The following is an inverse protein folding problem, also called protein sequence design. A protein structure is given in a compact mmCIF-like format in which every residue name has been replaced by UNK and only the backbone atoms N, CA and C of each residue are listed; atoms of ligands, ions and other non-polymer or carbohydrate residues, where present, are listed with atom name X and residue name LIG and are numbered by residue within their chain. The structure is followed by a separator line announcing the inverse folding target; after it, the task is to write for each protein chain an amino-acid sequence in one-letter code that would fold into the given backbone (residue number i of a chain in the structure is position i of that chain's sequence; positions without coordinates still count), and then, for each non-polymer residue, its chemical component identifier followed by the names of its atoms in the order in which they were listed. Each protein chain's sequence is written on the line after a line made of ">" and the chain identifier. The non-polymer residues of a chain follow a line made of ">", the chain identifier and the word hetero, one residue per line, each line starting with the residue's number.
data_IF_553460397445
#
_entry.id   IF_553460397445
#
_cell.length_a   1.000
_cell.length_b   1.000
_cell.length_c   1.000
_cell.angle_alpha   90.00
_cell.angle_beta   90.00
_cell.angle_gamma   90.00
#
_symmetry.space_group_name_H-M   'P 1'
#
loop_
_entity.id
_entity.type
_entity.pdbx_description
1 polymer ?
#
# COMPACT_ATOMS: atom_id res chain seq x y z
N UNK A 1 6.65 32.33 16.96
CA UNK A 1 6.35 30.53 16.60
C UNK A 1 6.71 31.43 15.28
N UNK A 2 7.51 30.14 14.28
CA UNK A 2 7.70 30.17 12.76
C UNK A 2 7.12 29.35 12.45
N UNK A 3 6.12 29.65 10.66
CA UNK A 3 5.44 28.54 10.10
C UNK A 3 6.03 28.60 8.38
N UNK A 4 5.79 27.76 8.06
CA UNK A 4 6.46 27.08 7.06
C UNK A 4 5.10 26.96 5.58
N UNK A 5 4.60 27.57 4.77
CA UNK A 5 3.57 26.44 3.45
C UNK A 5 4.11 25.54 2.66
N UNK A 6 4.38 24.81 2.68
CA UNK A 6 5.18 23.69 1.71
C UNK A 6 3.89 23.18 0.63
N UNK A 7 3.72 23.45 -0.71
CA UNK A 7 3.12 22.67 -1.38
C UNK A 7 3.49 21.08 -1.21
N UNK A 8 2.99 20.38 -1.03
CA UNK A 8 3.07 18.98 -1.14
C UNK A 8 2.04 18.54 -1.76
N UNK A 9 2.49 17.24 -2.73
CA UNK A 9 0.88 16.84 -3.43
C UNK A 9 0.74 14.86 -2.81
N UNK A 10 -0.22 14.58 -2.50
CA UNK A 10 -1.58 15.83 -2.85
C UNK A 10 -2.14 16.78 -2.04
N UNK A 11 -1.51 16.67 -0.93
CA UNK A 11 -2.06 17.40 -0.01
C UNK A 11 -0.93 19.14 0.46
N UNK A 12 -1.50 19.94 0.57
CA UNK A 12 -0.45 21.34 1.07
C UNK A 12 -0.16 21.00 2.53
N UNK A 13 1.02 20.90 2.74
CA UNK A 13 1.44 20.89 4.36
C UNK A 13 1.49 22.45 5.19
N UNK A 14 1.17 22.86 6.41
CA UNK A 14 1.86 23.67 6.70
C UNK A 14 2.61 23.35 7.92
N UNK A 15 4.15 23.45 8.27
CA UNK A 15 5.13 23.36 8.78
C UNK A 15 4.89 24.24 10.15
N UNK A 16 5.29 24.02 11.49
CA UNK A 16 5.42 24.66 12.45
C UNK A 16 6.76 24.23 13.18
N UNK A 17 7.50 25.64 13.76
CA UNK A 17 8.49 25.22 14.82
C UNK A 17 8.21 26.29 15.57
N UNK A 18 8.61 25.75 16.89
CA UNK A 18 9.06 26.43 18.12
C UNK A 18 8.03 27.41 18.50
N UNK A 19 8.30 28.57 19.31
CA UNK A 19 7.31 29.55 20.26
C UNK A 19 7.45 29.27 21.44
N UNK A 20 6.62 30.06 21.94
CA UNK A 20 6.12 30.49 23.46
C UNK A 20 4.77 29.42 23.56
N UNK A 21 4.72 28.13 24.21
CA UNK A 21 3.60 27.95 24.53
C UNK A 21 3.46 28.28 26.11
N UNK A 22 2.24 28.44 26.70
CA UNK A 22 1.85 28.43 27.82
C UNK A 22 0.62 27.35 28.42
N UNK A 23 0.76 26.44 28.92
CA UNK A 23 -0.84 25.74 29.88
C UNK A 23 -1.01 26.71 30.59
N UNK A 24 -2.31 27.39 30.90
CA UNK A 24 -2.52 27.85 32.50
C UNK A 24 -3.96 27.43 32.24
N UNK A 25 -4.01 27.03 33.35
CA UNK A 25 -4.86 27.22 34.75
C UNK A 25 -5.60 28.16 35.24
N UNK A 26 -6.88 28.65 35.18
CA UNK A 26 -7.10 30.14 35.72
C UNK A 26 -6.75 30.71 36.64
N UNK A 27 -5.13 31.08 36.59
CA UNK A 27 -4.83 32.60 36.52
C UNK A 27 -3.43 32.61 36.02
N UNK A 28 -3.24 33.64 34.71
CA UNK A 28 -1.59 33.57 34.26
C UNK A 28 -0.84 34.62 35.13
N UNK A 29 0.28 34.06 35.89
CA UNK A 29 1.24 35.41 35.76
C UNK A 29 2.09 35.09 34.29
N UNK A 30 2.35 36.44 33.81
CA UNK A 30 2.85 36.42 32.35
C UNK A 30 3.96 36.33 32.11
N UNK A 31 4.89 35.93 32.84
CA UNK A 31 6.18 35.40 33.00
C UNK A 31 6.40 33.68 32.80
N UNK A 32 5.14 32.44 32.77
CA UNK A 32 5.37 31.13 32.91
C UNK A 32 5.55 31.25 31.17
N UNK A 33 5.90 31.53 30.17
CA UNK A 33 6.06 31.21 28.73
C UNK A 33 7.30 29.79 28.52
N UNK A 34 6.71 28.76 28.56
CA UNK A 34 7.91 27.53 27.78
C UNK A 34 8.25 27.64 26.61
N UNK A 35 9.40 27.61 26.09
CA UNK A 35 9.75 27.39 24.29
C UNK A 35 9.36 26.26 24.51
N UNK A 36 9.41 25.70 22.91
CA UNK A 36 9.05 24.60 22.43
C UNK A 36 10.31 24.48 21.25
N UNK A 37 10.62 23.04 21.12
CA UNK A 37 11.35 22.67 20.19
C UNK A 37 10.98 21.49 19.08
N UNK A 38 9.67 21.54 19.19
CA UNK A 38 8.94 20.22 18.24
C UNK A 38 8.53 20.81 16.87
N UNK A 39 8.69 19.99 16.00
CA UNK A 39 8.46 20.37 14.83
C UNK A 39 6.98 19.82 14.30
N UNK A 40 6.20 20.47 14.56
CA UNK A 40 4.38 19.66 13.92
C UNK A 40 4.26 20.33 12.43
N UNK A 41 3.26 19.48 12.12
CA UNK A 41 2.85 19.56 10.28
C UNK A 41 1.28 19.39 10.45
N UNK A 42 0.54 20.97 10.35
CA UNK A 42 -0.31 20.57 9.55
C UNK A 42 -0.55 20.25 8.31
N UNK A 43 -1.39 19.15 8.25
CA UNK A 43 -1.84 18.72 6.37
C UNK A 43 -3.42 19.31 6.09
N UNK A 44 -3.18 19.88 5.32
CA UNK A 44 -4.62 21.03 4.84
C UNK A 44 -4.97 20.19 4.11
N UNK A 45 -6.79 19.90 4.11
CA UNK A 45 -7.44 18.88 3.54
C UNK A 45 -8.93 19.04 4.03
N UNK A 46 -10.17 18.25 3.41
CA UNK A 46 -11.15 18.32 4.15
C UNK A 46 -11.27 17.94 5.29
N UNK A 47 -10.65 17.63 5.93
CA UNK A 47 -10.33 17.33 7.77
C UNK A 47 -8.81 17.77 7.99
N UNK A 48 -8.96 18.63 8.64
CA UNK A 48 -6.98 19.10 9.01
C UNK A 48 -7.00 17.93 10.46
N UNK A 49 -5.07 17.49 10.18
CA UNK A 49 -4.85 16.59 10.35
C UNK A 49 -3.35 17.05 11.15
N UNK A 50 -2.76 16.87 12.40
CA UNK A 50 -2.11 17.74 13.31
C UNK A 50 -1.25 16.45 13.61
N UNK A 51 0.08 16.25 12.89
CA UNK A 51 1.21 15.36 13.44
C UNK A 51 2.71 15.84 13.86
N UNK A 52 3.10 15.11 14.56
CA UNK A 52 4.57 15.89 15.05
C UNK A 52 5.59 14.71 13.97
N UNK A 53 6.19 15.81 13.77
CA UNK A 53 7.63 15.39 12.81
C UNK A 53 8.47 14.66 13.52
N UNK A 54 8.77 13.56 13.49
CA UNK A 54 9.78 12.63 14.12
C UNK A 54 11.14 12.74 13.46
N UNK A 55 12.17 13.82 13.71
CA UNK A 55 12.95 14.41 12.72
C UNK A 55 14.25 13.12 13.11
N UNK A 56 14.43 12.91 11.75
CA UNK A 56 15.44 12.32 11.51
C UNK A 56 16.45 12.78 10.94
N UNK A 57 17.55 13.49 11.78
CA UNK A 57 18.51 14.21 11.01
C UNK A 57 19.21 14.02 9.70
N UNK A 58 18.83 15.27 8.83
CA UNK A 58 19.18 15.15 7.68
C UNK A 58 20.40 14.25 7.08
N UNK A 59 21.67 14.02 7.76
CA UNK A 59 22.52 13.25 7.79
C UNK A 59 22.54 12.09 7.33
N UNK A 60 21.56 11.51 8.58
CA UNK A 60 21.38 9.88 8.92
C UNK A 60 20.14 9.54 7.65
N UNK A 61 19.35 10.64 7.44
CA UNK A 61 18.53 9.97 6.16
C UNK A 61 19.48 10.33 4.54
N UNK A 62 20.18 11.24 4.65
CA UNK A 62 21.24 11.18 3.04
C UNK A 62 22.23 9.87 3.39
N UNK A 63 22.29 9.72 4.56
CA UNK A 63 23.56 8.08 4.87
C UNK A 63 22.41 6.90 4.28
N UNK A 64 21.19 6.61 4.69
CA UNK A 64 20.14 6.11 4.36
C UNK A 64 19.39 6.00 3.00
N UNK A 65 19.81 7.05 2.22
CA UNK A 65 19.43 7.32 1.02
C UNK A 65 20.75 6.73 0.16
N UNK A 66 21.99 7.10 0.61
CA UNK A 66 23.25 6.71 0.00
C UNK A 66 22.93 5.25 -0.04
N UNK A 67 23.07 4.46 1.01
CA UNK A 67 23.08 3.22 1.28
C UNK A 67 22.61 2.43 0.78
N UNK A 68 20.86 3.02 0.29
CA UNK A 68 19.49 2.09 -0.50
C UNK A 68 20.30 2.13 -2.06
N UNK A 69 21.14 3.37 -2.38
CA UNK A 69 21.52 3.68 -3.36
C UNK A 69 22.54 2.62 -4.06
N UNK A 70 23.47 2.61 -2.86
CA UNK A 70 24.73 2.03 -3.52
C UNK A 70 24.12 0.31 -3.27
N UNK A 71 23.21 0.01 -2.42
CA UNK A 71 22.99 -1.68 -2.17
C UNK A 71 22.20 -1.77 -3.75
N UNK A 72 21.57 -0.64 -4.23
CA UNK A 72 21.20 -0.71 -5.52
C UNK A 72 22.30 -1.08 -6.94
N UNK A 73 23.55 -0.64 -6.56
CA UNK A 73 24.51 -0.82 -7.68
C UNK A 73 25.63 -1.16 -7.43
N UNK A 74 25.27 -1.99 -6.08
CA UNK A 74 26.30 -3.14 -6.00
C UNK A 74 26.06 -4.63 -6.65
N UNK A 75 25.20 -4.42 -7.83
CA UNK A 75 25.01 -5.37 -8.47
C UNK A 75 26.66 -5.82 -10.05
N UNK A 76 27.08 -5.09 -9.90
CA UNK A 76 28.53 -5.04 -11.07
C UNK A 76 29.48 -4.56 -10.36
N UNK A 77 30.19 -4.55 -9.28
CA UNK A 77 31.77 -4.09 -9.22
C UNK A 77 32.41 -5.46 -8.69
N UNK A 78 34.02 -5.75 -8.88
CA UNK A 78 35.28 -6.57 -8.54
C UNK A 78 36.01 -5.83 -7.65
N UNK A 79 36.45 -6.19 -6.59
CA UNK A 79 36.95 -5.72 -5.39
C UNK A 79 38.55 -4.94 -5.64
N UNK A 80 38.95 -3.88 -5.68
CA UNK A 80 39.73 -3.40 -5.00
C UNK A 80 40.16 -2.16 -4.43
N UNK A 81 41.01 -2.53 -3.49
CA UNK A 81 42.31 -2.01 -2.31
C UNK A 81 41.79 -0.29 -2.54
N UNK A 82 41.84 -0.30 -1.04
CA UNK A 82 42.80 1.35 -0.08
C UNK A 82 41.87 2.75 -0.89
N UNK A 83 41.97 3.38 1.14
CA UNK A 83 42.56 3.48 2.40
C UNK A 83 41.82 4.84 2.63
N UNK A 84 41.66 4.68 3.99
CA UNK A 84 41.30 5.60 5.09
C UNK A 84 41.35 7.07 4.81
N UNK A 85 40.07 7.42 5.59
CA UNK A 85 40.13 8.21 6.70
C UNK A 85 38.67 8.40 7.42
N UNK A 86 38.99 8.40 8.67
CA UNK A 86 38.03 8.46 10.06
C UNK A 86 38.13 9.78 10.65
N UNK A 87 37.42 10.32 10.22
CA UNK A 87 37.43 11.82 11.66
C UNK A 87 36.28 11.27 12.39
N UNK A 88 36.56 11.19 13.96
CA UNK A 88 35.66 10.91 14.84
C UNK A 88 34.23 11.87 15.35
N UNK A 89 33.38 10.40 15.46
CA UNK A 89 31.81 10.61 15.12
C UNK A 89 31.50 11.02 16.86
N UNK A 90 30.86 12.46 16.34
CA UNK A 90 30.47 13.34 18.12
C UNK A 90 29.19 12.17 18.38
N UNK A 91 29.15 12.07 19.40
CA UNK A 91 27.87 11.35 20.42
C UNK A 91 26.89 11.97 20.23
N UNK A 92 25.49 11.09 19.35
CA UNK A 92 24.14 12.08 19.20
C UNK A 92 23.35 12.23 20.30
N UNK A 93 24.21 13.54 20.98
CA UNK A 93 22.39 14.43 21.64
C UNK A 93 21.52 14.49 20.65
N UNK A 94 20.15 14.11 21.49
CA UNK A 94 18.79 14.75 21.23
C UNK A 94 19.08 15.03 19.39
N UNK A 95 18.32 14.80 18.24
CA UNK A 95 18.29 15.23 17.42
C UNK A 95 17.26 16.23 16.59
N UNK A 96 16.96 17.26 17.64
CA UNK A 96 16.14 18.68 17.71
C UNK A 96 16.58 19.63 18.13
N UNK A 97 16.38 20.47 17.24
CA UNK A 97 17.05 21.89 17.63
C UNK A 97 16.29 22.53 18.68
N UNK A 98 17.43 23.17 19.01
CA UNK A 98 17.22 24.04 20.61
C UNK A 98 15.76 25.07 20.72
N UNK A 99 14.75 24.48 21.85
CA UNK A 99 13.62 25.17 21.88
C UNK A 99 14.27 27.01 21.54
N UNK A 100 13.42 27.53 20.79
CA UNK A 100 13.78 28.90 20.46
C UNK A 100 12.22 29.95 19.56
N UNK A 101 12.31 31.33 20.03
CA UNK A 101 11.24 31.86 19.60
C UNK A 101 11.91 32.87 18.43
N UNK A 102 11.14 33.11 17.34
CA UNK A 102 11.55 34.01 16.03
C UNK A 102 12.24 33.56 15.24
N UNK A 103 12.63 32.05 14.84
CA UNK A 103 13.23 31.73 14.39
C UNK A 103 13.01 31.72 12.54
N UNK A 104 13.78 31.15 11.98
CA UNK A 104 12.99 31.35 10.19
C UNK A 104 13.02 29.95 9.77
N UNK A 105 12.09 29.64 8.63
CA UNK A 105 12.27 28.13 8.20
C UNK A 105 12.06 28.35 6.86
N UNK A 106 13.09 27.27 6.04
CA UNK A 106 13.47 27.70 4.49
C UNK A 106 12.91 26.06 3.94
N UNK A 107 12.50 26.03 2.75
CA UNK A 107 12.41 24.53 2.27
C UNK A 107 12.91 23.98 1.23
N UNK A 108 13.50 23.12 0.69
CA UNK A 108 14.37 22.97 -0.24
C UNK A 108 13.71 21.68 -1.16
N UNK A 109 13.09 22.05 -2.16
CA UNK A 109 11.76 21.03 -2.57
C UNK A 109 12.60 19.76 -3.45
N UNK A 110 13.93 19.78 -3.63
CA UNK A 110 14.94 18.97 -4.31
C UNK A 110 15.34 17.98 -3.79
N UNK A 111 15.58 17.76 -2.64
CA UNK A 111 16.02 17.14 -1.30
C UNK A 111 14.99 17.10 -0.70
N UNK A 112 13.47 17.29 -0.90
CA UNK A 112 12.82 17.43 0.81
C UNK A 112 13.14 18.12 1.88
N UNK A 113 14.29 18.63 1.87
CA UNK A 113 15.07 19.51 3.36
C UNK A 113 14.09 20.41 3.81
N UNK A 114 13.98 20.53 5.21
CA UNK A 114 13.91 21.82 6.25
C UNK A 114 15.36 21.94 6.92
N UNK A 115 15.03 23.48 6.72
CA UNK A 115 16.08 24.15 7.29
C UNK A 115 15.61 24.94 8.15
N UNK A 116 16.24 25.04 9.49
CA UNK A 116 15.59 26.26 10.67
C UNK A 116 16.97 26.73 10.83
N UNK A 117 16.87 28.05 11.04
CA UNK A 117 18.13 29.17 11.78
C UNK A 117 17.26 30.46 12.10
N UNK A 118 18.34 30.68 13.07
CA UNK A 118 18.25 32.10 13.70
C UNK A 118 17.38 31.60 14.60
N UNK A 119 16.83 32.59 15.55
CA UNK A 119 15.95 33.03 16.30
C UNK A 119 16.56 33.03 17.89
N UNK A 120 15.98 32.95 18.80
CA UNK A 120 16.22 33.56 20.20
C UNK A 120 15.91 32.25 21.06
N UNK A 121 16.50 31.82 22.17
CA UNK A 121 16.62 31.55 23.34
C UNK A 121 17.79 31.40 24.65
N UNK A 122 17.47 32.71 24.94
CA UNK A 122 18.33 33.32 25.75
C UNK A 122 19.78 33.94 25.27
N UNK A 123 19.72 34.00 24.29
CA UNK A 123 21.18 34.75 23.14
C UNK A 123 20.34 34.22 22.20
N UNK A 124 21.00 35.35 20.98
CA UNK A 124 20.33 35.17 19.42
C UNK A 124 21.07 33.96 19.02
N UNK A 125 20.51 32.55 18.17
CA UNK A 125 21.22 31.74 17.60
C UNK A 125 21.89 31.98 15.94
N UNK A 126 23.14 31.66 15.82
CA UNK A 126 23.70 31.49 14.59
C UNK A 126 23.58 30.02 13.95
N UNK A 127 22.82 29.17 14.30
CA UNK A 127 23.44 27.82 14.22
C UNK A 127 22.54 27.57 12.80
N UNK A 128 22.50 26.43 12.61
CA UNK A 128 21.49 25.63 10.72
C UNK A 128 21.50 24.67 11.55
N UNK A 129 19.86 24.49 11.46
CA UNK A 129 19.28 22.95 11.57
C UNK A 129 18.66 22.76 10.21
N UNK A 130 19.15 21.62 9.75
CA UNK A 130 18.31 20.68 8.93
C UNK A 130 17.91 19.33 8.94
N UNK A 131 16.41 19.25 8.76
CA UNK A 131 15.56 17.94 8.86
C UNK A 131 15.10 17.62 7.69
N UNK A 132 15.61 16.06 6.75
CA UNK A 132 14.89 15.50 6.46
C UNK A 132 13.31 15.38 6.40
N UNK A 133 12.18 15.92 5.42
CA UNK A 133 10.76 15.70 5.47
C UNK A 133 10.36 14.80 4.54
N UNK A 134 11.12 13.79 3.74
CA UNK A 134 11.22 13.65 2.54
C UNK A 134 9.84 12.23 2.74
N UNK A 135 9.66 11.92 4.01
CA UNK A 135 8.20 10.62 4.16
C UNK A 135 7.41 11.42 4.50
N UNK A 136 7.30 12.65 4.70
CA UNK A 136 6.26 13.66 5.03
C UNK A 136 5.65 14.41 3.88
N UNK A 137 6.28 14.85 3.39
CA UNK A 137 5.81 15.63 2.17
C UNK A 137 5.70 14.48 0.70
N UNK A 138 6.75 13.97 1.05
CA UNK A 138 6.65 13.33 -0.54
C UNK A 138 7.61 13.40 -1.74
N UNK A 139 7.51 12.96 -2.63
CA UNK A 139 8.45 13.10 -3.70
C UNK A 139 7.03 14.07 -4.51
N UNK A 140 7.77 14.93 -5.10
CA UNK A 140 7.02 16.12 -6.65
C UNK A 140 6.11 15.85 -7.63
N UNK A 141 5.95 14.02 -7.34
CA UNK A 141 4.61 13.41 -7.33
C UNK A 141 3.91 12.39 -7.00
N UNK A 142 2.44 12.51 -7.33
CA UNK A 142 1.50 11.67 -6.66
C UNK A 142 0.37 10.94 -7.44
N UNK A 143 0.30 9.79 -6.95
CA UNK A 143 -0.41 8.54 -7.21
C UNK A 143 -2.22 9.19 -6.87
N UNK A 144 -3.21 9.16 -7.44
CA UNK A 144 -4.45 9.39 -7.35
C UNK A 144 -5.19 8.10 -7.62
N UNK A 145 -4.75 7.38 -8.35
CA UNK A 145 -5.58 6.10 -8.95
C UNK A 145 -5.14 4.96 -9.33
N UNK A 146 -5.64 3.91 -9.45
CA UNK A 146 -5.56 2.53 -10.04
C UNK A 146 -6.50 1.67 -11.12
N UNK A 147 -6.34 1.67 -12.16
CA UNK A 147 -6.91 0.84 -12.91
C UNK A 147 -6.34 -0.42 -14.19
N UNK A 148 -7.42 -1.27 -13.27
CA UNK A 148 -8.30 -2.31 -13.13
C UNK A 148 -7.85 -1.63 -11.32
N UNK A 149 -9.43 -1.72 -10.17
CA UNK A 149 -8.50 -2.19 -8.97
C UNK A 149 -8.58 -2.97 -8.43
N UNK A 150 -8.81 -3.94 -9.11
CA UNK A 150 -8.82 -5.38 -8.82
C UNK A 150 -7.96 -6.17 -9.77
N UNK A 151 -7.69 -7.31 -9.10
CA UNK A 151 -6.27 -8.69 -9.84
C UNK A 151 -6.98 -9.78 -9.53
N UNK A 152 -6.18 -10.85 -9.92
CA UNK A 152 -6.03 -12.53 -9.20
C UNK A 152 -5.13 -12.00 -8.74
N UNK A 153 -4.60 -13.35 -7.71
CA UNK A 153 -3.58 -13.35 -6.75
C UNK A 153 -2.04 -14.18 -7.44
N UNK A 154 -2.74 -14.59 -8.41
CA UNK A 154 -1.87 -15.13 -9.56
C UNK A 154 -0.46 -13.91 -9.95
N UNK A 155 -0.90 -12.77 -10.27
CA UNK A 155 -0.60 -11.39 -10.51
C UNK A 155 -0.61 -11.48 -11.76
N UNK A 156 -0.01 -11.19 -12.88
CA UNK A 156 0.82 -10.51 -13.93
C UNK A 156 -0.91 -9.90 -15.03
N UNK A 157 -1.42 -9.56 -14.11
CA UNK A 157 -2.89 -8.28 -14.50
C UNK A 157 -1.97 -6.96 -14.94
N UNK A 158 -1.75 -6.14 -16.15
CA UNK A 158 -2.02 -4.93 -16.63
C UNK A 158 -2.54 -4.15 -15.86
N UNK A 159 -1.89 -3.30 -14.94
CA UNK A 159 -2.70 -2.04 -14.65
C UNK A 159 -2.06 -0.64 -15.03
N UNK A 160 -2.78 0.16 -15.23
CA UNK A 160 -2.30 1.88 -15.26
C UNK A 160 -2.64 2.56 -14.07
N UNK A 161 -1.87 3.06 -13.52
CA UNK A 161 -1.46 3.63 -12.62
C UNK A 161 -1.35 5.43 -13.03
N UNK A 162 -2.97 5.88 -12.21
CA UNK A 162 -2.87 7.57 -12.28
C UNK A 162 -2.68 8.30 -11.61
N UNK A 163 -1.82 9.22 -11.92
CA UNK A 163 -1.25 10.46 -10.68
C UNK A 163 -0.97 11.42 -11.65
N UNK A 164 -0.24 12.14 -10.91
CA UNK A 164 0.04 14.00 -11.75
C UNK A 164 1.97 13.97 -11.19
N UNK A 165 2.44 14.33 -12.05
CA UNK A 165 4.16 14.80 -12.16
C UNK A 165 5.15 13.65 -12.40
N UNK A 166 4.52 12.79 -12.79
CA UNK A 166 5.01 11.48 -13.14
C UNK A 166 6.60 11.75 -13.84
N UNK A 167 7.64 11.63 -13.87
CA UNK A 167 8.85 11.60 -14.72
C UNK A 167 9.26 10.75 -15.40
N UNK A 168 9.69 10.33 -16.78
CA UNK A 168 11.05 9.02 -16.72
C UNK A 168 11.85 9.02 -16.04
N UNK A 169 12.16 7.59 -15.96
CA UNK A 169 13.19 7.13 -15.58
C UNK A 169 12.85 5.62 -14.62
N UNK A 170 13.83 5.38 -13.83
CA UNK A 170 13.89 4.18 -12.90
C UNK A 170 12.56 3.82 -12.49
N UNK A 171 11.42 3.33 -12.82
CA UNK A 171 10.16 3.45 -11.77
C UNK A 171 10.26 1.96 -11.45
N UNK A 172 9.57 2.32 -9.70
CA UNK A 172 8.83 0.97 -8.93
C UNK A 172 7.81 1.04 -8.76
N UNK A 173 7.08 0.35 -8.64
CA UNK A 173 5.49 0.23 -8.53
C UNK A 173 5.52 -0.51 -6.85
N UNK A 174 5.77 -0.03 -5.72
CA UNK A 174 5.77 -1.02 -4.70
C UNK A 174 4.04 -1.38 -4.21
N UNK A 175 3.87 -3.12 -4.04
CA UNK A 175 2.73 -3.50 -3.57
C UNK A 175 3.01 -3.87 -2.08
N UNK A 176 2.30 -2.96 -1.02
CA UNK A 176 2.21 -3.34 -0.01
C UNK A 176 1.23 -3.87 1.53
N UNK A 177 1.37 -5.11 2.17
CA UNK A 177 0.41 -5.39 2.69
C UNK A 177 0.71 -5.75 3.97
N UNK A 178 0.76 -4.80 5.37
CA UNK A 178 1.21 -4.86 6.17
C UNK A 178 2.87 -5.24 6.22
N UNK A 179 3.58 -6.03 6.78
CA UNK A 179 4.93 -6.04 6.77
C UNK A 179 5.51 -6.79 5.36
N UNK A 180 4.14 -7.16 4.40
CA UNK A 180 4.50 -7.89 3.23
C UNK A 180 4.73 -6.83 2.36
N UNK A 181 5.77 -6.75 1.63
CA UNK A 181 6.25 -5.63 -0.03
C UNK A 181 6.70 -6.52 -1.11
N UNK A 182 6.04 -5.91 -1.76
CA UNK A 182 7.14 -6.41 -3.09
C UNK A 182 7.05 -5.28 -4.53
N UNK A 183 8.40 -5.41 -5.19
CA UNK A 183 8.67 -3.80 -5.95
C UNK A 183 8.34 -4.58 -7.18
N UNK A 184 7.41 -3.91 -8.32
CA UNK A 184 7.38 -4.15 -9.49
C UNK A 184 8.39 -3.22 -10.28
N UNK A 185 8.22 -3.46 -11.49
CA UNK A 185 9.13 -2.75 -12.51
C UNK A 185 7.88 -1.72 -13.43
N UNK A 186 7.88 -0.32 -13.17
CA UNK A 186 6.63 0.56 -13.83
C UNK A 186 7.17 1.12 -15.13
N UNK A 187 6.43 1.09 -16.06
CA UNK A 187 6.40 1.86 -16.96
C UNK A 187 6.36 2.66 -17.84
N UNK A 188 7.21 4.38 -18.19
CA UNK A 188 6.60 5.77 -17.65
C UNK A 188 5.97 5.77 -19.20
N UNK A 189 4.76 6.39 -19.14
CA UNK A 189 3.68 6.62 -20.63
C UNK A 189 3.44 7.96 -20.56
N UNK A 190 3.23 9.08 -19.30
CA UNK A 190 2.91 10.33 -19.69
C UNK A 190 2.94 10.43 -18.47
N UNK A 191 3.08 12.18 -18.03
CA UNK A 191 3.38 12.98 -16.84
C UNK A 191 1.94 12.37 -15.83
N UNK A 192 1.08 11.99 -16.27
CA UNK A 192 -0.02 11.60 -15.82
C UNK A 192 -0.43 9.94 -15.56
N UNK A 193 0.19 8.81 -15.90
CA UNK A 193 0.35 7.38 -16.35
C UNK A 193 0.97 6.42 -16.22
N UNK A 194 1.85 5.90 -15.36
CA UNK A 194 2.44 4.90 -15.22
C UNK A 194 1.49 3.16 -15.51
N UNK A 195 2.10 2.07 -16.76
CA UNK A 195 1.91 1.24 -16.56
C UNK A 195 2.85 0.12 -15.67
N UNK A 196 2.36 -0.94 -15.18
CA UNK A 196 2.87 -1.87 -14.35
C UNK A 196 1.95 -3.12 -14.86
N UNK A 197 2.63 -3.95 -14.46
CA UNK A 197 1.71 -5.31 -13.91
C UNK A 197 1.87 -5.99 -12.65
N UNK A 198 0.64 -6.19 -12.03
CA UNK A 198 0.99 -7.13 -11.10
C UNK A 198 1.92 -8.18 -10.65
N UNK A 199 2.18 -8.48 -9.41
CA UNK A 199 3.08 -9.26 -8.85
C UNK A 199 2.41 -10.70 -8.29
N UNK A 200 2.76 -12.21 -8.84
CA UNK A 200 2.66 -12.84 -8.34
C UNK A 200 2.39 -12.61 -6.28
N UNK A 201 1.39 -12.66 -5.52
CA UNK A 201 1.03 -12.85 -4.29
C UNK A 201 0.12 -13.41 -3.63
N UNK A 202 0.16 -14.87 -4.08
CA UNK A 202 -0.46 -16.56 -3.63
C UNK A 202 0.73 -16.95 -2.37
N UNK A 203 1.67 -17.49 -2.85
CA UNK A 203 2.85 -17.20 -1.41
C UNK A 203 2.74 -16.25 -0.76
N UNK A 204 2.25 -15.14 -0.28
CA UNK A 204 2.07 -14.41 0.94
C UNK A 204 0.95 -14.01 1.59
N UNK A 205 -0.32 -14.13 0.33
CA UNK A 205 -1.21 -13.15 0.81
C UNK A 205 -2.34 -14.58 0.85
N UNK A 206 -1.83 -16.24 0.00
CA UNK A 206 -2.73 -17.17 0.12
C UNK A 206 -2.79 -18.21 1.30
N UNK A 207 -1.48 -17.83 2.06
CA UNK A 207 -1.26 -19.04 3.40
C UNK A 207 -2.25 -18.43 4.66
N UNK A 208 -3.51 -18.73 3.98
CA UNK A 208 -4.32 -18.99 5.69
C UNK A 208 -4.12 -20.62 5.60
N UNK A 209 -3.08 -21.35 5.86
CA UNK A 209 -2.93 -22.64 6.73
C UNK A 209 -3.73 -22.56 8.07
N UNK A 210 -5.23 -22.90 8.01
CA UNK A 210 -5.41 -23.90 9.26
C UNK A 210 -4.79 -25.34 9.05
N UNK A 211 -4.17 -25.20 9.84
CA UNK A 211 -3.69 -26.65 10.52
C UNK A 211 -5.08 -27.30 10.68
N UNK A 212 -5.83 -28.58 10.02
CA UNK A 212 -6.71 -29.28 10.58
C UNK A 212 -5.87 -30.53 10.93
N UNK A 213 -5.16 -30.34 12.17
CA UNK A 213 -4.75 -31.51 12.86
C UNK A 213 -6.18 -32.10 13.40
N UNK A 214 -6.61 -33.21 13.19
CA UNK A 214 -7.70 -33.95 13.52
C UNK A 214 -7.82 -34.02 14.83
N UNK A 215 -9.37 -33.41 15.00
CA UNK A 215 -9.88 -33.81 16.56
C UNK A 215 -11.45 -33.86 16.26
N UNK A 216 -12.04 -34.87 16.18
CA UNK A 216 -13.64 -35.12 16.18
C UNK A 216 -14.09 -34.82 17.63
N UNK A 217 -14.47 -33.71 17.90
CA UNK A 217 -16.19 -33.50 17.96
C UNK A 217 -16.30 -31.98 18.91
N UNK A 218 -17.59 -31.21 18.04
CA UNK A 218 -18.31 -30.57 18.41
C UNK A 218 -17.42 -29.59 19.03
N UNK A 219 -17.41 -28.35 18.20
CA UNK A 219 -17.60 -27.37 18.60
C UNK A 219 -18.32 -26.33 17.27
N UNK A 220 -18.91 -25.52 17.21
CA UNK A 220 -20.12 -24.82 16.47
C UNK A 220 -18.95 -23.42 16.73
N UNK A 221 -17.90 -23.62 16.58
CA UNK A 221 -17.04 -21.71 16.23
C UNK A 221 -17.36 -21.49 14.96
N UNK A 222 -18.17 -20.27 15.18
CA UNK A 222 -18.89 -20.03 13.59
C UNK A 222 -17.14 -19.00 13.15
N UNK A 223 -16.40 -19.97 12.47
CA UNK A 223 -15.25 -19.57 11.28
C UNK A 223 -15.71 -17.99 10.57
N UNK A 224 -15.28 -17.08 11.58
CA UNK A 224 -15.00 -16.00 10.90
C UNK A 224 -13.73 -15.72 10.31
N UNK A 225 -13.29 -16.58 9.32
CA UNK A 225 -12.40 -16.35 8.38
C UNK A 225 -12.11 -15.23 7.76
N UNK A 226 -12.45 -13.72 8.34
CA UNK A 226 -12.56 -13.01 7.35
C UNK A 226 -11.38 -11.90 7.70
N UNK A 227 -10.16 -12.21 8.23
CA UNK A 227 -9.39 -11.04 8.49
C UNK A 227 -7.77 -11.72 7.68
N UNK A 228 -8.00 -11.78 6.48
CA UNK A 228 -6.43 -11.39 5.96
C UNK A 228 -6.28 -9.91 4.65
N UNK A 229 -5.96 -8.64 4.80
CA UNK A 229 -6.32 -8.22 4.25
C UNK A 229 -5.35 -8.11 2.50
N UNK A 230 -6.50 -8.81 1.66
CA UNK A 230 -6.25 -9.12 0.08
C UNK A 230 -5.99 -8.01 -0.54
N UNK A 231 -6.26 -6.59 0.59
CA UNK A 231 -6.24 -5.56 -0.02
C UNK A 231 -4.52 -5.05 0.06
N UNK A 232 -3.99 -4.21 -0.65
CA UNK A 232 -2.49 -4.12 -0.76
C UNK A 232 -3.17 -2.25 -1.28
N UNK A 233 -1.64 -1.80 -0.82
CA UNK A 233 -0.89 -0.01 -1.12
C UNK A 233 -0.65 -0.48 -1.78
N UNK A 234 -0.69 0.52 -3.06
CA UNK A 234 0.43 0.95 -4.00
C UNK A 234 0.95 2.61 -3.74
N UNK A 235 2.13 2.28 -3.83
CA UNK A 235 3.29 3.21 -3.91
C UNK A 235 4.19 3.31 -5.22
N UNK A 236 4.86 4.73 -5.38
CA UNK A 236 5.88 4.58 -6.56
C UNK A 236 6.72 5.31 -6.03
N UNK A 237 8.13 4.79 -6.14
CA UNK A 237 9.10 5.36 -6.61
C UNK A 237 10.41 5.32 -7.33
N UNK A 238 10.57 6.63 -8.31
CA UNK A 238 10.81 7.15 -9.35
C UNK A 238 12.32 7.59 -9.20
N UNK A 239 13.54 6.96 -9.31
CA UNK A 239 14.88 7.10 -9.53
C UNK A 239 15.19 6.63 -7.76
N UNK A 240 16.18 7.68 -7.54
CA UNK A 240 16.76 8.02 -6.25
C UNK A 240 15.45 8.26 -5.05
N UNK A 241 14.64 8.87 -5.82
CA UNK A 241 13.62 9.65 -4.66
C UNK A 241 13.09 8.51 -3.75
N UNK A 242 12.16 8.44 -2.75
CA UNK A 242 11.73 8.26 -1.85
C UNK A 242 10.27 7.50 -2.67
N UNK A 243 9.17 6.95 -1.69
CA UNK A 243 7.96 6.49 -2.28
C UNK A 243 6.90 7.35 -2.23
N UNK A 244 6.02 7.32 -2.99
CA UNK A 244 4.80 8.01 -3.04
C UNK A 244 4.26 8.10 -1.41
N UNK A 245 3.84 9.99 -0.43
CA UNK A 245 2.87 9.81 0.16
C UNK A 245 1.41 9.26 0.05
N UNK A 246 1.02 9.70 -1.31
CA UNK A 246 0.12 9.70 -1.70
C UNK A 246 0.00 7.82 -1.89
N UNK A 247 -1.22 7.31 -1.14
CA UNK A 247 -1.45 5.71 -1.57
C UNK A 247 -2.53 5.50 -2.56
N UNK A 248 -2.89 4.15 -2.64
CA UNK A 248 -3.89 3.99 -3.54
C UNK A 248 -3.85 2.05 -2.74
N UNK A 249 -5.00 1.85 -2.91
CA UNK A 249 -5.44 0.19 -2.62
C UNK A 249 -6.22 -0.36 -4.33
N UNK A 250 -5.30 -2.04 -4.09
CA UNK A 250 -5.63 -2.49 -4.91
C UNK A 250 -5.67 -3.98 -4.25
N UNK A 251 -7.26 -4.65 -4.49
CA UNK A 251 -7.72 -5.82 -4.10
C UNK A 251 -7.43 -7.30 -5.07
N UNK A 252 -6.49 -7.96 -4.22
CA UNK A 252 -6.27 -9.30 -4.92
C UNK A 252 -7.34 -10.27 -4.74
N UNK A 253 -7.69 -11.12 -5.58
CA UNK A 253 -8.77 -12.11 -5.49
C UNK A 253 -8.01 -13.58 -5.77
N UNK A 254 -8.73 -14.11 -4.83
CA UNK A 254 -8.17 -15.52 -5.09
C UNK A 254 -9.04 -16.16 -6.48
N UNK A 255 -9.47 -17.04 -7.24
CA UNK A 255 -9.11 -17.29 -8.25
C UNK A 255 -10.21 -18.62 -7.63
N UNK A 256 -11.85 -18.58 -9.04
CA UNK A 256 -12.52 -19.76 -8.28
C UNK A 256 -12.42 -20.81 -8.68
N UNK A 257 -12.87 -22.03 -7.39
CA UNK A 257 -12.61 -23.25 -7.85
C UNK A 257 -13.40 -24.01 -8.12
N UNK A 258 -13.83 -24.85 -9.17
CA UNK A 258 -15.03 -25.18 -10.06
C UNK A 258 -15.65 -26.27 -8.74
N UNK A 259 -14.48 -27.22 -8.30
CA UNK A 259 -14.96 -28.16 -7.10
C UNK A 259 -15.93 -27.78 -5.78
N UNK A 260 -15.45 -26.41 -5.52
CA UNK A 260 -16.14 -25.64 -4.71
C UNK A 260 -17.29 -25.02 -5.17
N UNK A 261 -17.68 -24.36 -6.43
CA UNK A 261 -18.68 -23.47 -6.81
C UNK A 261 -19.77 -24.24 -6.78
N UNK A 262 -20.79 -23.59 -6.30
CA UNK A 262 -22.40 -24.23 -5.90
C UNK A 262 -23.53 -23.83 -7.13
N UNK A 263 -23.91 -24.39 -7.84
CA UNK A 263 -25.24 -24.07 -8.37
C UNK A 263 -26.60 -24.47 -8.04
N UNK A 264 -27.47 -23.48 -7.71
CA UNK A 264 -28.88 -24.21 -7.27
C UNK A 264 -30.08 -22.79 -7.67
N UNK A 265 -30.94 -23.94 -8.25
CA UNK A 265 -32.36 -23.18 -8.31
C UNK A 265 -33.18 -24.14 -9.26
N UNK A 266 -34.63 -23.80 -9.24
CA UNK A 266 -35.04 -24.74 -10.31
C UNK A 266 -35.22 -25.45 -11.60
N UNK A 267 -34.02 -24.50 -12.13
CA UNK A 267 -33.42 -24.63 -13.62
C UNK A 267 -32.49 -26.34 -13.67
N UNK A 268 -32.38 -26.48 -12.40
CA UNK A 268 -31.32 -27.59 -12.00
C UNK A 268 -32.15 -28.84 -11.97
N UNK A 269 -33.51 -28.96 -11.77
CA UNK A 269 -34.55 -30.09 -11.62
C UNK A 269 -34.32 -30.43 -12.97
N UNK A 270 -35.08 -31.77 -12.69
CA UNK A 270 -35.30 -32.83 -14.33
C UNK A 270 -37.48 -32.63 -14.46
N UNK A 271 -37.43 -31.97 -13.34
CA UNK A 271 -39.03 -31.74 -13.94
C UNK A 271 -39.51 -30.23 -13.88
N UNK A 272 -38.68 -29.65 -15.41
CA UNK A 272 -38.38 -28.32 -15.77
C UNK A 272 -39.96 -29.01 -16.72
N UNK A 273 -40.83 -27.93 -17.03
CA UNK A 273 -41.69 -28.02 -17.97
C UNK A 273 -41.23 -27.13 -19.93
N UNK A 274 -41.19 -27.55 -20.86
CA UNK A 274 -41.00 -26.92 -22.13
C UNK A 274 -42.05 -25.67 -21.71
N UNK A 275 -41.63 -24.59 -22.57
CA UNK A 275 -42.02 -23.16 -22.77
C UNK A 275 -41.93 -22.54 -21.24
N UNK A 276 -41.45 -23.17 -19.99
CA UNK A 276 -41.86 -22.03 -18.62
C UNK A 276 -40.54 -21.94 -18.69
N UNK A 277 -40.26 -20.43 -18.49
CA UNK A 277 -38.77 -20.25 -17.98
C UNK A 277 -38.51 -20.51 -16.56
N UNK A 278 -37.02 -21.00 -16.53
CA UNK A 278 -36.12 -21.28 -15.16
C UNK A 278 -35.11 -20.83 -15.26
N UNK A 279 -35.10 -20.46 -13.75
CA UNK A 279 -33.70 -20.09 -13.15
C UNK A 279 -32.65 -20.52 -12.13
N UNK A 280 -31.74 -20.25 -12.33
CA UNK A 280 -30.92 -20.93 -11.01
C UNK A 280 -29.29 -20.30 -10.94
N UNK A 281 -29.09 -19.85 -9.33
CA UNK A 281 -27.92 -19.17 -9.36
C UNK A 281 -26.68 -20.10 -9.36
N UNK A 282 -25.23 -19.44 -9.82
CA UNK A 282 -23.95 -20.03 -9.68
C UNK A 282 -23.32 -19.17 -8.68
N UNK A 283 -22.91 -19.91 -7.58
CA UNK A 283 -22.19 -19.17 -6.30
C UNK A 283 -20.92 -19.44 -6.46
N UNK A 284 -20.06 -18.62 -7.02
CA UNK A 284 -18.81 -18.60 -7.27
C UNK A 284 -17.83 -18.82 -6.05
N UNK A 285 -16.80 -20.15 -5.57
CA UNK A 285 -16.23 -19.86 -4.49
C UNK A 285 -14.77 -20.31 -5.09
N UNK A 286 -13.93 -20.00 -3.92
CA UNK A 286 -11.91 -20.28 -4.02
C UNK A 286 -12.45 -21.56 -3.85
N UNK A 287 -10.97 -21.90 -3.87
CA UNK A 287 -10.27 -23.48 -2.93
C UNK A 287 -10.24 -23.43 -1.10
N UNK A 288 -10.41 -22.11 -0.51
CA UNK A 288 -10.92 -21.80 0.44
C UNK A 288 -12.30 -22.10 1.09
N UNK A 289 -13.36 -22.47 0.05
CA UNK A 289 -14.52 -22.30 0.20
C UNK A 289 -15.58 -20.85 0.44
N UNK A 290 -14.72 -19.86 0.39
CA UNK A 290 -14.93 -18.31 0.72
C UNK A 290 -15.66 -18.03 -0.76
N UNK A 291 -17.27 -17.70 -0.62
CA UNK A 291 -17.34 -16.75 -1.43
C UNK A 291 -16.80 -15.86 -2.27
N UNK A 292 -16.96 -15.88 -3.56
CA UNK A 292 -16.24 -14.65 -4.42
C UNK A 292 -17.47 -13.30 -4.63
N UNK A 293 -16.54 -11.89 -4.44
CA UNK A 293 -17.57 -11.19 -4.72
C UNK A 293 -17.21 -10.40 -5.80
N UNK A 294 -15.78 -10.71 -6.35
CA UNK A 294 -15.55 -10.15 -7.72
C UNK A 294 -15.92 -10.99 -8.96
N UNK A 295 -16.35 -10.09 -9.88
CA UNK A 295 -16.60 -10.66 -11.25
C UNK A 295 -15.82 -11.42 -12.44
N UNK A 296 -16.56 -11.62 -13.38
CA UNK A 296 -15.30 -12.15 -14.59
C UNK A 296 -14.66 -13.64 -14.45
N UNK A 297 -15.77 -14.41 -13.68
CA UNK A 297 -16.00 -15.68 -14.39
C UNK A 297 -16.49 -16.08 -15.18
N UNK A 298 -16.00 -17.06 -16.29
CA UNK A 298 -16.67 -17.33 -17.36
C UNK A 298 -17.49 -18.92 -16.87
N UNK A 299 -18.83 -18.61 -16.77
CA UNK A 299 -19.43 -20.08 -16.39
C UNK A 299 -20.25 -20.34 -18.48
N UNK A 300 -19.77 -21.60 -17.94
CA UNK A 300 -20.95 -22.17 -19.85
C UNK A 300 -21.70 -23.34 -19.03
N UNK A 301 -23.16 -22.71 -19.34
CA UNK A 301 -24.21 -23.43 -19.57
C UNK A 301 -24.91 -24.35 -20.79
N UNK A 302 -25.05 -25.27 -20.67
CA UNK A 302 -25.53 -26.07 -21.91
C UNK A 302 -26.60 -27.04 -21.48
N UNK A 303 -27.80 -26.92 -21.71
CA UNK A 303 -29.08 -27.11 -21.44
C UNK A 303 -28.91 -28.43 -22.69
N UNK A 304 -29.45 -29.84 -22.08
CA UNK A 304 -29.53 -30.72 -23.21
C UNK A 304 -30.87 -31.43 -22.59
N UNK A 305 -31.86 -31.24 -23.67
CA UNK A 305 -33.68 -31.83 -24.07
C UNK A 305 -32.67 -33.39 -23.68
N UNK A 306 -33.16 -34.44 -22.36
CA UNK A 306 -33.11 -35.68 -22.72
C UNK A 306 -34.28 -36.11 -23.91
N UNK A 307 -34.47 -37.34 -24.57
CA UNK A 307 -34.82 -37.92 -25.36
C UNK A 307 -35.76 -38.91 -23.99
N UNK A 308 -37.24 -38.72 -24.67
CA UNK A 308 -37.88 -39.60 -23.42
C UNK A 308 -37.69 -40.94 -23.40
N UNK A 309 -36.91 -41.05 -22.36
CA UNK A 309 -36.56 -42.80 -22.61
C UNK A 309 -37.97 -43.09 -21.92
N UNK A 310 -38.46 -43.98 -22.47
CA UNK A 310 -39.64 -44.99 -22.34
C UNK A 310 -39.12 -45.86 -20.24
N UNK A 311 -39.89 -45.14 -19.54
CA UNK A 311 -39.71 -46.11 -18.08
C UNK A 311 -39.79 -47.38 -18.16
N UNK A 312 -38.92 -48.35 -18.08
CA UNK A 312 -38.58 -49.53 -18.23
C UNK A 312 -37.08 -49.92 -18.05
N UNK A 313 -36.56 -49.68 -17.42
CA UNK A 313 -35.53 -50.06 -16.48
C UNK A 313 -34.62 -49.37 -15.73
N UNK A 314 -34.22 -49.75 -14.44
CA UNK A 314 -33.43 -48.90 -12.97
C UNK A 314 -32.49 -48.17 -13.29
N UNK A 315 -32.19 -47.38 -13.00
CA UNK A 315 -31.35 -46.25 -12.96
C UNK A 315 -30.15 -46.76 -11.98
N UNK A 316 -28.65 -47.85 -12.34
CA UNK A 316 -27.59 -47.42 -11.67
C UNK A 316 -26.78 -46.18 -12.08
N UNK A 317 -27.07 -45.06 -11.98
CA UNK A 317 -25.94 -43.85 -12.02
C UNK A 317 -24.70 -43.58 -11.28
N UNK A 318 -23.77 -44.44 -11.94
CA UNK A 318 -22.21 -43.84 -11.89
C UNK A 318 -22.07 -42.06 -12.59
N UNK A 319 -22.01 -41.58 -11.79
CA UNK A 319 -21.78 -40.26 -12.08
C UNK A 319 -19.64 -40.16 -12.25
N UNK A 320 -19.42 -40.01 -13.47
CA UNK A 320 -17.95 -39.74 -13.93
C UNK A 320 -18.25 -38.05 -14.46
N UNK A 321 -17.20 -37.54 -13.46
CA UNK A 321 -16.56 -35.87 -13.69
C UNK A 321 -15.46 -36.00 -14.55
N UNK A 322 -15.90 -36.08 -15.90
CA UNK A 322 -14.61 -36.47 -17.14
C UNK A 322 -14.55 -34.96 -17.61
N UNK A 323 -13.03 -34.17 -16.48
CA UNK A 323 -12.60 -32.80 -17.06
C UNK A 323 -11.82 -32.41 -17.59
N UNK A 324 -11.73 -32.44 -19.21
CA UNK A 324 -10.13 -32.88 -20.18
C UNK A 324 -9.47 -31.39 -19.74
N UNK A 325 -8.50 -31.48 -19.32
CA UNK A 325 -7.57 -30.03 -19.46
C UNK A 325 -7.23 -29.96 -20.82
N UNK A 326 -7.34 -29.39 -21.82
CA UNK A 326 -6.69 -28.63 -23.16
C UNK A 326 -5.72 -27.52 -22.55
N UNK A 327 -4.42 -27.85 -22.12
CA UNK A 327 -3.77 -26.91 -22.35
C UNK A 327 -3.19 -26.37 -23.76
N UNK A 328 -3.54 -25.24 -24.14
CA UNK A 328 -2.94 -24.82 -25.62
C UNK A 328 -1.74 -24.00 -25.10
N UNK A 329 -0.51 -24.78 -25.55
CA UNK A 329 0.88 -24.61 -26.11
C UNK A 329 0.82 -23.20 -26.87
#
# INVERSE_FOLDING_TARGET
>A
MCGLLVNARPRTKFFIYGGASSEVLENPKRFQTRLCSDIEVLTLGEECHWDVVQTVSAATAAAEQRESAEKACVAKRRPQGTAANASPQATAAADLPLPREGATMAYFAEDSTLVVFGGWSGKWLGDLWTCCVSSVVGPPYAILDVSPPHGPMTGGTPISVRGAGFTAGSICVRFSAGEFFVDVPGTFISTTEIRAVTPNVKAALGESKHHFSQLPHLSLKKQTSDKSPRTCEIRVKIGAKDLTSSLCSFQFFANSCASYCLAVGPGLLSDGAPGVPTSFFIEARNAQNGKRTTGGDNFVVRAFVLPEVSLNASPILLARNDCHHEQKQ
#
